data_IF_706995972006
#
_entry.id   IF_706995972006
#
_cell.length_a   1.000
_cell.length_b   1.000
_cell.length_c   1.000
_cell.angle_alpha   90.00
_cell.angle_beta   90.00
_cell.angle_gamma   90.00
#
_symmetry.space_group_name_H-M   'P 1'
#
loop_
_entity.id
_entity.type
_entity.pdbx_description
1 polymer ?
#
# COMPACT_ATOMS: atom_id res chain seq x y z
N UNK A 1 25.17 0.85 29.06
CA UNK A 1 24.95 0.11 28.14
C UNK A 1 24.55 -0.89 28.69
N UNK A 2 23.61 -1.86 28.65
CA UNK A 2 23.29 -2.97 28.29
C UNK A 2 22.26 -3.05 27.01
N UNK A 3 23.13 -3.75 25.65
CA UNK A 3 22.70 -3.88 24.52
C UNK A 3 21.81 -5.24 24.84
N UNK A 4 20.16 -5.37 25.22
CA UNK A 4 19.79 -6.32 24.99
C UNK A 4 19.37 -7.32 23.28
N UNK A 5 20.28 -7.86 22.93
CA UNK A 5 20.30 -8.02 21.40
C UNK A 5 18.89 -8.48 20.82
N UNK A 6 18.35 -7.57 20.28
CA UNK A 6 17.35 -8.15 18.97
C UNK A 6 17.40 -9.43 18.23
N UNK A 7 18.28 -10.26 18.47
CA UNK A 7 18.46 -10.97 17.19
C UNK A 7 18.10 -12.50 18.30
N UNK A 8 17.60 -12.90 19.52
CA UNK A 8 17.01 -13.97 19.86
C UNK A 8 15.88 -14.90 20.08
N UNK A 9 14.53 -13.53 20.16
CA UNK A 9 13.05 -14.04 19.97
C UNK A 9 12.46 -14.50 19.35
N UNK A 10 13.42 -14.70 17.85
CA UNK A 10 12.75 -14.80 16.68
C UNK A 10 12.42 -16.62 16.41
N UNK A 11 12.55 -17.53 17.67
CA UNK A 11 12.23 -19.00 18.10
C UNK A 11 11.09 -19.39 18.69
N UNK A 12 10.39 -18.43 19.85
CA UNK A 12 9.62 -18.52 20.36
C UNK A 12 8.24 -17.36 20.18
N UNK A 13 8.45 -16.45 18.81
CA UNK A 13 7.93 -15.41 18.31
C UNK A 13 7.13 -15.51 17.13
N UNK A 14 6.36 -15.20 16.47
CA UNK A 14 6.35 -14.75 15.07
C UNK A 14 6.08 -16.07 14.17
N UNK A 15 5.83 -15.89 12.93
CA UNK A 15 5.15 -17.20 12.04
C UNK A 15 6.36 -18.15 12.40
N UNK A 16 7.51 -18.06 12.36
CA UNK A 16 8.31 -18.90 12.69
C UNK A 16 8.20 -20.13 13.70
N UNK A 17 7.55 -19.23 14.66
CA UNK A 17 7.28 -20.33 15.56
C UNK A 17 5.77 -21.04 15.18
N UNK A 18 5.16 -20.53 14.81
CA UNK A 18 3.39 -20.87 14.24
C UNK A 18 3.81 -21.85 13.32
N UNK A 19 4.75 -21.89 12.05
CA UNK A 19 5.41 -22.76 10.87
C UNK A 19 5.49 -24.24 12.07
N UNK A 20 6.54 -24.14 12.86
CA UNK A 20 6.70 -25.23 13.47
C UNK A 20 5.93 -25.63 14.51
N UNK A 21 4.55 -25.21 14.53
CA UNK A 21 4.41 -25.41 15.84
C UNK A 21 3.87 -26.93 16.15
N UNK A 22 3.43 -27.71 15.48
CA UNK A 22 3.42 -29.05 15.59
C UNK A 22 5.04 -29.88 15.91
N UNK A 23 5.72 -29.33 15.62
CA UNK A 23 7.26 -29.87 16.42
C UNK A 23 7.63 -29.31 17.77
N UNK A 24 7.51 -28.01 17.84
CA UNK A 24 6.95 -27.57 19.18
C UNK A 24 6.35 -28.13 20.59
N UNK A 25 5.04 -28.63 19.93
CA UNK A 25 3.99 -29.47 20.86
C UNK A 25 4.36 -30.99 20.94
N UNK A 26 5.48 -31.93 19.75
CA UNK A 26 6.08 -32.72 20.14
C UNK A 26 7.31 -32.89 20.83
N UNK A 27 8.16 -31.84 21.30
CA UNK A 27 9.29 -31.81 21.64
C UNK A 27 8.59 -32.05 23.44
N UNK A 28 10.12 -33.43 23.47
CA UNK A 28 10.23 -33.56 25.01
C UNK A 28 11.25 -33.34 25.52
N UNK A 29 11.50 -32.51 26.91
CA UNK A 29 12.73 -32.51 27.02
C UNK A 29 13.75 -34.01 27.73
N UNK A 30 15.03 -34.04 27.03
CA UNK A 30 15.67 -34.99 27.34
C UNK A 30 15.74 -34.87 29.05
N UNK A 31 15.15 -35.64 29.97
CA UNK A 31 15.06 -35.88 31.23
C UNK A 31 14.38 -37.35 31.84
N UNK A 32 14.34 -37.41 32.87
CA UNK A 32 14.12 -38.47 34.00
C UNK A 32 13.02 -37.88 34.90
N UNK A 33 13.35 -36.90 34.88
CA UNK A 33 12.44 -36.39 36.04
C UNK A 33 11.04 -35.77 35.87
N UNK A 34 10.31 -36.31 36.63
CA UNK A 34 8.52 -36.39 36.68
C UNK A 34 8.21 -35.08 36.31
N UNK A 35 8.48 -34.20 37.33
CA UNK A 35 7.96 -33.03 37.65
C UNK A 35 8.63 -32.16 35.88
N UNK A 36 9.59 -32.35 35.79
CA UNK A 36 9.78 -31.45 34.74
C UNK A 36 9.52 -31.82 33.56
N UNK A 37 8.85 -33.23 33.20
CA UNK A 37 8.16 -33.72 32.31
C UNK A 37 6.74 -33.15 32.15
N UNK A 38 6.50 -33.73 33.33
CA UNK A 38 4.64 -32.62 33.91
C UNK A 38 4.35 -31.07 33.39
N UNK A 39 6.00 -30.20 33.83
CA UNK A 39 5.63 -28.67 33.96
C UNK A 39 5.70 -28.50 31.92
N UNK A 40 6.92 -29.37 31.13
CA UNK A 40 6.64 -29.13 29.86
C UNK A 40 5.59 -29.86 28.99
N UNK A 41 4.88 -30.93 29.76
CA UNK A 41 3.31 -30.86 29.02
C UNK A 41 2.38 -30.13 29.12
N UNK A 42 2.35 -29.49 30.63
CA UNK A 42 1.67 -28.53 30.50
C UNK A 42 1.65 -26.69 29.87
N UNK A 43 2.88 -26.24 29.75
CA UNK A 43 3.38 -25.51 28.79
C UNK A 43 2.85 -25.44 27.59
N UNK A 44 2.87 -27.03 26.94
CA UNK A 44 2.52 -27.18 25.73
C UNK A 44 1.09 -27.08 25.61
N UNK A 45 0.45 -27.62 27.06
CA UNK A 45 -1.13 -27.73 27.34
C UNK A 45 -1.85 -25.71 27.30
N UNK A 46 -1.21 -25.37 28.12
CA UNK A 46 -1.54 -23.80 28.04
C UNK A 46 -1.67 -23.61 26.53
N UNK A 47 -0.41 -23.47 25.93
CA UNK A 47 -0.53 -22.57 24.37
C UNK A 47 -1.33 -23.33 23.36
N UNK A 48 -1.70 -23.96 23.39
CA UNK A 48 -2.91 -25.15 23.19
C UNK A 48 -4.39 -24.35 23.65
N UNK A 49 -4.55 -23.94 24.75
CA UNK A 49 -5.51 -23.11 25.59
C UNK A 49 -6.27 -24.41 26.23
N UNK A 50 -5.47 -25.58 26.78
CA UNK A 50 -6.34 -26.98 27.11
C UNK A 50 -5.30 -26.45 28.89
N UNK A 51 -4.79 -25.83 29.34
CA UNK A 51 -4.21 -26.08 30.96
C UNK A 51 -3.83 -24.15 31.15
N UNK A 52 -3.00 -24.21 32.29
CA UNK A 52 -2.77 -22.96 32.96
C UNK A 52 -1.55 -22.50 32.57
N UNK A 53 -0.56 -21.94 32.81
CA UNK A 53 0.36 -21.10 32.54
C UNK A 53 1.31 -22.00 33.77
N UNK A 54 2.40 -22.88 33.46
CA UNK A 54 3.03 -23.53 34.20
C UNK A 54 3.96 -22.80 34.80
N UNK A 55 4.32 -21.00 34.44
CA UNK A 55 5.28 -20.45 35.30
C UNK A 55 4.33 -19.30 35.54
N UNK A 56 3.36 -19.44 35.94
CA UNK A 56 2.71 -18.23 37.00
C UNK A 56 2.63 -18.25 38.16
N UNK A 57 3.09 -16.85 38.62
CA UNK A 57 3.66 -16.21 39.85
C UNK A 57 5.08 -16.44 39.98
N UNK A 58 6.06 -16.63 38.79
CA UNK A 58 7.22 -16.11 38.83
C UNK A 58 7.55 -14.78 38.85
N UNK A 59 8.72 -14.57 39.54
CA UNK A 59 9.01 -12.93 39.05
C UNK A 59 9.29 -12.87 37.31
N UNK A 60 9.65 -11.54 37.22
CA UNK A 60 9.65 -11.32 35.50
C UNK A 60 11.27 -11.18 35.44
N UNK A 61 11.95 -11.40 36.33
CA UNK A 61 13.64 -11.85 36.04
C UNK A 61 13.43 -13.59 35.71
N UNK A 62 13.06 -14.15 36.79
CA UNK A 62 13.13 -15.47 36.66
C UNK A 62 12.61 -16.12 35.32
N UNK A 63 11.26 -15.59 34.78
CA UNK A 63 10.42 -15.42 33.92
C UNK A 63 11.54 -15.19 32.46
N UNK A 64 12.20 -14.11 32.56
CA UNK A 64 13.36 -13.44 31.28
C UNK A 64 14.13 -14.56 31.47
N UNK A 65 14.85 -15.49 32.31
CA UNK A 65 15.54 -16.16 32.12
C UNK A 65 15.39 -17.48 31.67
N UNK A 66 13.77 -17.56 32.07
CA UNK A 66 13.54 -18.99 31.15
C UNK A 66 13.43 -18.52 29.94
N UNK A 67 12.64 -17.27 29.06
CA UNK A 67 12.26 -17.22 28.02
C UNK A 67 13.90 -17.43 27.22
N UNK A 68 14.54 -16.66 27.60
CA UNK A 68 15.97 -16.45 27.03
C UNK A 68 16.82 -18.03 27.08
N UNK A 69 16.38 -19.10 27.83
CA UNK A 69 17.48 -20.21 28.08
C UNK A 69 17.52 -20.98 26.23
N UNK A 70 18.70 -20.53 25.77
CA UNK A 70 19.31 -21.28 24.56
C UNK A 70 19.95 -22.57 25.18
N UNK A 71 20.26 -22.67 26.26
CA UNK A 71 21.09 -23.97 27.02
C UNK A 71 20.31 -25.49 26.94
N UNK A 72 19.33 -25.47 26.13
CA UNK A 72 18.44 -26.62 25.71
C UNK A 72 17.37 -26.97 27.08
N UNK A 73 17.96 -26.57 28.18
CA UNK A 73 17.25 -26.77 30.12
C UNK A 73 15.36 -26.87 29.66
N UNK A 74 15.20 -26.09 29.15
CA UNK A 74 13.51 -25.99 28.49
C UNK A 74 13.11 -25.98 27.08
N UNK A 75 12.21 -26.71 26.74
CA UNK A 75 11.56 -26.49 25.60
C UNK A 75 10.88 -25.45 25.47
N UNK A 76 11.02 -25.26 23.78
CA UNK A 76 10.68 -24.16 23.08
C UNK A 76 9.08 -23.56 23.61
N UNK A 77 8.26 -24.49 23.54
CA UNK A 77 6.92 -24.25 24.50
C UNK A 77 6.50 -23.74 25.99
N UNK A 78 8.04 -24.24 26.42
CA UNK A 78 7.99 -23.58 28.17
C UNK A 78 8.85 -22.14 27.93
N UNK A 79 9.39 -22.06 26.97
CA UNK A 79 10.03 -21.09 26.69
C UNK A 79 9.12 -19.33 26.19
N UNK A 80 8.14 -20.23 25.40
CA UNK A 80 7.29 -19.47 25.53
C UNK A 80 6.27 -18.98 26.35
N UNK A 81 5.86 -20.01 26.64
CA UNK A 81 4.60 -19.52 28.35
C UNK A 81 5.47 -19.10 29.03
N UNK A 82 6.68 -19.08 29.26
CA UNK A 82 7.79 -17.93 30.06
C UNK A 82 7.32 -16.56 29.62
N UNK A 83 7.34 -16.21 28.33
CA UNK A 83 7.40 -15.28 27.77
C UNK A 83 5.84 -14.59 27.78
N UNK A 84 4.90 -15.28 27.94
CA UNK A 84 3.40 -14.87 27.75
C UNK A 84 2.92 -14.36 29.23
N UNK A 85 4.05 -15.58 30.01
CA UNK A 85 3.62 -14.86 31.76
C UNK A 85 4.43 -13.38 31.99
N UNK A 86 5.74 -13.22 31.27
CA UNK A 86 6.09 -12.04 31.10
C UNK A 86 5.50 -10.92 31.14
N UNK A 87 4.57 -10.90 29.73
CA UNK A 87 3.65 -9.97 29.08
C UNK A 87 2.50 -9.60 29.96
N UNK A 88 1.98 -11.11 30.50
CA UNK A 88 0.99 -11.18 32.00
C UNK A 88 1.22 -10.76 32.83
N UNK A 89 2.52 -10.70 33.82
CA UNK A 89 3.27 -10.42 34.74
C UNK A 89 3.12 -8.83 34.79
N UNK A 90 2.79 -7.90 33.85
CA UNK A 90 3.51 -7.05 33.75
C UNK A 90 2.02 -6.22 33.99
N UNK A 91 2.26 -5.98 35.84
CA UNK A 91 0.91 -5.51 36.54
C UNK A 91 0.98 -3.72 36.12
N UNK A 92 -0.19 -3.19 35.96
CA UNK A 92 -0.52 -1.80 35.93
C UNK A 92 0.40 -1.06 37.16
N UNK A 93 1.10 -0.25 36.75
CA UNK A 93 2.17 0.22 37.75
C UNK A 93 0.75 1.46 37.87
N UNK A 94 0.61 2.18 39.28
CA UNK A 94 -0.08 3.02 39.51
C UNK A 94 0.56 4.20 38.55
N UNK A 95 -0.32 5.39 37.36
CA UNK A 95 0.14 6.09 36.83
C UNK A 95 1.22 6.95 37.13
N UNK A 96 2.38 5.79 36.92
CA UNK A 96 3.33 6.65 36.38
C UNK A 96 3.70 6.87 34.73
N UNK A 97 3.70 7.84 34.27
CA UNK A 97 3.59 8.34 32.88
C UNK A 97 4.08 6.76 32.00
N UNK A 98 3.24 6.10 31.44
CA UNK A 98 4.02 5.83 29.89
C UNK A 98 4.32 6.94 29.18
N UNK A 99 5.40 6.89 28.73
CA UNK A 99 5.60 8.14 28.08
C UNK A 99 4.78 7.47 26.70
N UNK A 100 3.98 9.08 26.15
CA UNK A 100 3.74 9.43 25.04
C UNK A 100 3.46 7.65 23.96
N UNK A 101 5.03 8.54 23.27
CA UNK A 101 5.92 7.70 22.91
C UNK A 101 5.30 6.02 22.81
N UNK A 102 5.95 5.10 23.83
CA UNK A 102 5.44 4.14 24.14
C UNK A 102 4.49 3.21 23.85
N UNK A 103 3.30 4.05 24.02
CA UNK A 103 1.88 4.03 24.11
C UNK A 103 1.51 4.07 22.38
N UNK A 104 1.87 5.19 21.90
CA UNK A 104 2.02 5.70 20.29
C UNK A 104 2.14 4.10 19.47
N UNK A 105 3.30 4.21 19.82
CA UNK A 105 4.30 3.02 19.05
C UNK A 105 3.40 1.55 19.18
N UNK A 106 2.53 1.25 20.28
CA UNK A 106 2.35 -0.04 20.36
C UNK A 106 1.09 -0.21 19.75
N UNK A 107 0.02 1.19 19.78
CA UNK A 107 -1.22 1.67 18.64
C UNK A 107 -0.64 1.08 17.43
N UNK A 108 0.41 2.02 16.82
CA UNK A 108 0.85 1.75 15.59
C UNK A 108 1.28 0.28 15.08
N UNK A 109 1.93 -0.62 16.02
CA UNK A 109 2.17 -1.77 16.21
C UNK A 109 1.45 -3.09 15.86
N UNK A 110 -0.10 -2.32 16.47
CA UNK A 110 -1.15 -3.30 16.71
C UNK A 110 -2.14 -2.96 15.49
N UNK A 111 -1.99 -1.51 15.14
CA UNK A 111 -2.93 -1.25 13.78
C UNK A 111 -2.36 -1.65 12.24
N UNK A 112 -1.13 -1.17 12.16
CA UNK A 112 -0.26 -1.18 10.58
C UNK A 112 0.36 -2.57 10.54
N UNK A 113 0.77 -3.29 11.64
CA UNK A 113 1.96 -4.49 11.43
C UNK A 113 1.16 -5.57 12.49
N UNK A 114 -0.45 -5.85 12.65
CA UNK A 114 -0.78 -7.12 13.24
C UNK A 114 0.17 -7.20 14.53
N UNK A 115 0.26 -6.64 15.18
CA UNK A 115 1.57 -6.31 16.30
C UNK A 115 3.07 -7.05 16.42
N UNK A 116 3.47 -6.75 14.96
CA UNK A 116 5.01 -7.19 14.63
C UNK A 116 5.20 -6.28 13.70
N UNK A 117 5.77 -5.35 14.23
CA UNK A 117 6.92 -4.15 13.17
C UNK A 117 7.93 -5.18 12.36
N UNK A 118 7.92 -4.99 10.98
CA UNK A 118 9.05 -5.51 10.39
C UNK A 118 9.67 -4.88 10.39
N UNK A 119 10.99 -5.12 8.97
CA UNK A 119 11.67 -4.57 8.61
C UNK A 119 11.57 -3.29 7.53
N UNK A 120 12.17 -2.35 7.31
CA UNK A 120 11.47 -1.82 6.55
C UNK A 120 12.10 -2.12 4.98
N UNK A 121 11.00 -1.98 3.84
CA UNK A 121 11.18 -2.37 2.69
C UNK A 121 11.76 -1.00 1.74
N UNK A 122 12.51 -1.73 0.37
CA UNK A 122 12.62 -0.58 -0.64
C UNK A 122 11.64 -0.50 -1.46
N UNK A 123 11.12 0.49 -1.51
CA UNK A 123 10.53 1.39 -2.85
C UNK A 123 10.90 1.33 -4.25
N UNK A 124 11.86 1.52 -4.47
CA UNK A 124 12.58 1.86 -5.67
C UNK A 124 12.62 1.08 -6.98
N UNK A 125 12.16 -0.42 -6.65
CA UNK A 125 11.50 -0.86 -7.65
C UNK A 125 9.94 -0.82 -8.08
N UNK A 126 9.30 0.22 -7.10
CA UNK A 126 7.60 0.18 -7.34
C UNK A 126 6.75 -1.31 -7.22
N UNK A 127 5.92 -1.55 -8.12
CA UNK A 127 5.18 -2.64 -8.25
C UNK A 127 5.80 -3.53 -8.94
N UNK A 128 7.56 -3.97 -8.79
CA UNK A 128 7.98 -5.48 -8.85
C UNK A 128 7.12 -6.54 -8.20
N UNK A 129 7.64 -7.48 -9.23
CA UNK A 129 7.07 -9.00 -8.25
C UNK A 129 7.09 -9.32 -6.94
N UNK A 130 8.46 -8.49 -6.22
CA UNK A 130 8.69 -9.29 -5.12
C UNK A 130 7.79 -7.63 -4.16
N UNK A 131 7.59 -6.66 -4.51
CA UNK A 131 7.14 -5.64 -3.70
C UNK A 131 5.14 -5.82 -4.21
N UNK A 132 4.72 -5.78 -5.09
CA UNK A 132 2.84 -6.50 -4.97
C UNK A 132 2.27 -6.93 -4.25
N UNK A 133 3.09 -7.82 -3.81
CA UNK A 133 1.83 -8.42 -2.54
C UNK A 133 2.37 -8.01 -1.16
N UNK A 134 3.20 -6.66 -1.01
CA UNK A 134 3.73 -6.27 0.20
C UNK A 134 2.56 -5.48 0.38
N UNK A 135 1.94 -5.19 1.97
CA UNK A 135 1.93 -3.94 2.67
C UNK A 135 2.40 -2.68 2.30
N UNK A 136 1.52 -1.44 1.97
CA UNK A 136 2.44 -0.59 1.71
C UNK A 136 2.77 -0.31 3.07
N UNK A 137 2.59 -0.53 4.07
CA UNK A 137 3.28 0.01 5.62
C UNK A 137 4.41 -0.40 5.80
N UNK A 138 4.75 -1.85 5.44
CA UNK A 138 6.34 -2.07 5.79
C UNK A 138 7.52 -0.94 4.38
N UNK A 139 6.78 -0.25 3.54
CA UNK A 139 7.58 0.82 2.85
C UNK A 139 7.98 2.17 4.20
N UNK A 140 7.36 2.24 4.97
CA UNK A 140 7.28 3.18 5.78
C UNK A 140 8.81 3.46 6.39
N UNK A 141 8.97 4.72 6.49
CA UNK A 141 10.65 4.75 6.63
C UNK A 141 11.10 4.66 8.51
N UNK A 142 12.14 4.34 9.14
CA UNK A 142 12.11 4.58 10.14
C UNK A 142 11.23 5.91 10.97
N UNK A 143 11.90 7.62 10.00
CA UNK A 143 11.44 8.13 10.67
C UNK A 143 9.79 8.55 10.11
N UNK A 144 8.86 7.86 9.16
CA UNK A 144 7.72 7.97 9.20
C UNK A 144 7.03 7.48 10.28
N UNK A 145 7.36 6.11 10.84
CA UNK A 145 7.03 5.24 11.46
C UNK A 145 7.05 6.06 13.07
N UNK A 146 8.24 6.45 13.36
CA UNK A 146 8.62 7.39 14.55
C UNK A 146 7.50 8.55 14.44
N UNK A 147 7.28 9.41 13.39
CA UNK A 147 6.29 10.53 13.24
C UNK A 147 4.72 9.20 13.63
N UNK A 148 4.02 8.47 12.61
CA UNK A 148 3.21 7.97 12.85
C UNK A 148 3.31 8.03 14.32
N UNK A 149 3.57 7.24 14.87
CA UNK A 149 3.58 6.41 16.31
C UNK A 149 3.53 7.41 17.35
N UNK A 150 3.97 8.71 17.26
CA UNK A 150 3.68 9.84 17.69
C UNK A 150 1.62 10.58 17.72
N UNK A 151 1.70 10.52 16.26
CA UNK A 151 0.44 10.45 15.34
C UNK A 151 -1.01 9.62 16.60
N UNK A 152 -0.53 8.55 16.36
CA UNK A 152 -1.29 7.64 17.24
C UNK A 152 -1.42 7.93 18.88
N UNK A 153 -0.39 8.49 19.18
CA UNK A 153 -0.56 8.51 20.48
C UNK A 153 -1.48 10.21 21.07
N UNK A 154 -1.12 11.01 20.09
CA UNK A 154 -1.95 12.21 20.07
C UNK A 154 -2.77 12.28 20.07
N UNK A 155 -3.55 11.34 18.67
CA UNK A 155 -5.08 11.33 18.11
C UNK A 155 -5.98 10.49 19.36
N UNK A 156 -5.11 9.58 19.90
CA UNK A 156 -5.80 9.01 20.95
C UNK A 156 -6.41 9.70 22.33
N UNK A 157 -5.12 10.67 22.68
CA UNK A 157 -5.11 11.45 23.65
C UNK A 157 -6.30 12.93 23.38
N UNK A 158 -6.03 13.09 21.67
CA UNK A 158 -7.48 13.82 22.07
C UNK A 158 -9.26 13.34 21.82
N UNK A 159 -9.05 11.66 21.43
CA UNK A 159 -10.27 11.27 21.15
C UNK A 159 -10.96 10.99 20.15
N UNK A 160 -10.00 11.22 19.06
CA UNK A 160 -10.55 11.14 17.87
C UNK A 160 -9.86 9.88 17.64
N UNK A 161 -10.85 9.25 16.15
CA UNK A 161 -10.95 8.17 15.63
C UNK A 161 -9.28 7.83 14.88
N UNK A 162 -8.97 6.93 15.46
CA UNK A 162 -7.36 6.77 14.85
C UNK A 162 -7.37 5.97 12.95
N UNK A 163 -8.63 5.92 12.99
CA UNK A 163 -8.85 5.41 11.25
C UNK A 163 -8.10 6.70 10.63
N UNK A 164 -8.04 7.92 11.16
CA UNK A 164 -7.62 8.83 10.54
C UNK A 164 -6.08 8.82 10.05
N UNK A 165 -5.44 8.36 11.13
CA UNK A 165 -3.75 7.78 11.38
C UNK A 165 -3.62 6.63 10.33
N UNK A 166 -4.57 5.57 10.56
CA UNK A 166 -4.30 4.29 9.56
C UNK A 166 -4.39 4.71 7.88
N UNK A 167 -5.40 5.90 7.72
CA UNK A 167 -5.79 5.99 6.68
C UNK A 167 -4.41 6.95 6.20
N UNK A 168 -3.54 7.98 6.80
CA UNK A 168 -2.47 8.88 6.48
C UNK A 168 -1.23 7.76 6.20
N UNK A 169 -1.25 6.68 7.44
CA UNK A 169 -0.29 5.95 7.37
C UNK A 169 -0.28 4.69 5.72
N UNK A 170 -1.14 4.86 5.33
CA UNK A 170 -1.40 3.48 4.21
C UNK A 170 -1.05 4.91 3.45
N UNK A 171 -1.41 5.72 2.94
CA UNK A 171 -0.93 6.86 2.03
C UNK A 171 0.40 7.38 1.66
N UNK A 172 1.22 7.09 2.70
CA UNK A 172 2.82 7.33 3.03
C UNK A 172 2.90 6.16 2.53
N UNK A 173 2.80 5.28 3.01
CA UNK A 173 3.36 4.07 2.69
C UNK A 173 3.14 3.69 0.92
N UNK A 174 1.91 3.96 0.59
CA UNK A 174 1.87 4.06 -0.90
C UNK A 174 2.54 4.53 -1.32
N UNK A 175 2.62 6.04 -0.89
CA UNK A 175 3.91 6.74 -1.54
C UNK A 175 5.29 6.78 -1.48
N UNK A 176 5.65 6.04 -0.53
CA UNK A 176 7.02 5.22 -0.45
C UNK A 176 7.01 4.27 -1.79
N UNK A 177 6.18 3.04 -1.72
CA UNK A 177 6.29 1.95 -2.33
C UNK A 177 6.06 2.32 -3.45
N UNK A 178 6.09 3.22 -3.97
CA UNK A 178 6.44 4.06 -5.28
C UNK A 178 7.27 4.92 -5.43
N UNK A 179 8.52 4.41 -5.49
CA UNK A 179 9.76 5.31 -5.03
C UNK A 179 9.37 6.77 -4.72
N UNK A 180 9.03 7.42 -3.40
CA UNK A 180 8.57 8.23 -3.21
C UNK A 180 7.43 9.03 -4.42
N UNK A 181 6.13 8.37 -4.79
CA UNK A 181 5.48 8.78 -5.94
C UNK A 181 6.23 9.16 -7.39
N UNK A 182 7.47 8.60 -7.33
CA UNK A 182 7.99 8.85 -8.83
C UNK A 182 7.68 7.45 -9.97
N UNK A 183 6.78 6.83 -9.03
CA UNK A 183 6.30 5.99 -10.25
C UNK A 183 4.95 5.85 -10.26
N UNK A 184 4.22 6.74 -9.75
CA UNK A 184 2.85 6.80 -10.09
C UNK A 184 2.49 7.73 -10.74
N UNK A 185 1.57 7.66 -11.63
CA UNK A 185 1.29 8.91 -12.91
C UNK A 185 0.09 9.84 -12.32
N UNK A 186 0.81 11.22 -12.46
CA UNK A 186 -0.46 12.62 -12.36
C UNK A 186 -1.48 11.97 -13.44
N UNK A 187 -2.22 12.44 -12.51
CA UNK A 187 -4.10 12.32 -13.64
C UNK A 187 -3.73 13.63 -14.33
N UNK A 188 -3.73 14.36 -14.36
CA UNK A 188 -3.53 15.99 -14.66
C UNK A 188 -2.39 15.86 -15.61
N UNK A 189 -1.42 14.79 -15.97
CA UNK A 189 -0.57 14.81 -17.07
C UNK A 189 -0.84 14.67 -18.80
N UNK A 190 -2.16 14.97 -18.62
CA UNK A 190 -2.69 15.29 -20.03
C UNK A 190 -2.75 13.79 -20.99
N UNK A 191 -2.95 12.81 -20.14
CA UNK A 191 -2.42 11.58 -20.86
C UNK A 191 -4.91 11.17 -20.59
N UNK A 192 -5.36 11.23 -19.93
CA UNK A 192 -6.56 10.95 -19.78
C UNK A 192 -7.60 11.84 -20.16
N UNK A 193 -8.65 10.36 -20.84
CA UNK A 193 -9.47 11.31 -21.81
C UNK A 193 -11.14 10.40 -21.99
N UNK A 194 -12.20 11.06 -22.08
CA UNK A 194 -13.39 10.82 -22.24
C UNK A 194 -13.54 9.86 -23.08
N UNK A 195 -14.80 9.26 -23.12
CA UNK A 195 -14.76 8.34 -25.18
C UNK A 195 -15.11 9.28 -25.53
N UNK A 196 -15.35 10.08 -25.89
CA UNK A 196 -15.26 11.27 -27.08
C UNK A 196 -14.25 11.30 -27.25
N UNK A 197 -12.82 11.31 -26.62
CA UNK A 197 -11.68 11.78 -26.49
C UNK A 197 -11.22 13.15 -25.98
N UNK A 198 -12.15 13.67 -25.31
CA UNK A 198 -11.86 15.27 -24.84
C UNK A 198 -10.32 15.14 -23.51
N UNK A 199 -9.99 15.44 -23.77
CA UNK A 199 -8.75 15.77 -22.29
C UNK A 199 -9.94 15.56 -21.05
N UNK A 200 -9.20 14.91 -19.68
CA UNK A 200 -9.97 15.39 -18.58
C UNK A 200 -8.53 15.70 -18.00
N UNK A 201 -9.36 16.67 -16.93
CA UNK A 201 -9.00 16.95 -15.47
C UNK A 201 -8.98 16.55 -14.34
N UNK A 202 -8.92 16.30 -13.30
CA UNK A 202 -9.04 16.56 -11.52
C UNK A 202 -9.15 17.16 -10.78
N UNK A 203 -9.41 17.92 -10.25
CA UNK A 203 -9.69 18.84 -8.93
C UNK A 203 -10.49 18.53 -7.85
N UNK A 204 -10.27 19.11 -6.75
CA UNK A 204 -10.54 19.02 -5.49
C UNK A 204 -11.65 19.41 -5.19
N UNK A 205 -12.41 18.76 -4.45
CA UNK A 205 -14.07 19.98 -4.54
C UNK A 205 -13.72 21.17 -3.42
N UNK A 206 -14.75 21.87 -3.71
CA UNK A 206 -14.20 23.44 -2.84
C UNK A 206 -13.50 23.59 -1.19
N UNK A 207 -14.36 22.08 -0.72
CA UNK A 207 -14.30 22.42 0.99
C UNK A 207 -12.41 21.73 0.70
N UNK A 208 -12.19 20.77 0.27
CA UNK A 208 -10.64 19.87 -0.09
C UNK A 208 -9.87 21.24 -0.49
N UNK A 209 -10.33 21.45 -1.34
CA UNK A 209 -9.24 22.89 -1.98
C UNK A 209 -8.83 24.03 -0.80
N UNK A 210 -10.06 24.58 -0.07
CA UNK A 210 -9.93 25.33 0.29
C UNK A 210 -8.61 24.87 1.67
N UNK A 211 -8.77 23.72 2.07
CA UNK A 211 -8.30 22.70 2.72
C UNK A 211 -6.63 22.75 2.71
N UNK A 212 -6.45 22.07 1.42
CA UNK A 212 -5.58 22.32 0.96
C UNK A 212 -4.63 23.59 0.62
N UNK A 213 -5.21 24.59 0.12
CA UNK A 213 -4.58 25.83 0.33
C UNK A 213 -4.54 26.26 1.48
N UNK A 214 -4.85 26.19 2.47
CA UNK A 214 -4.15 26.54 4.26
C UNK A 214 -3.40 25.88 4.17
N UNK A 215 -2.87 24.76 4.11
CA UNK A 215 -1.74 23.84 4.23
C UNK A 215 -0.85 24.20 3.68
N UNK A 216 -0.83 24.45 2.27
CA UNK A 216 -0.13 24.82 1.53
C UNK A 216 0.89 26.59 1.68
N UNK A 217 -0.46 27.57 2.02
CA UNK A 217 0.10 28.72 2.18
C UNK A 217 0.56 29.22 3.58
N UNK A 218 -0.09 28.13 4.92
CA UNK A 218 0.39 28.21 6.11
C UNK A 218 1.60 27.85 6.06
N UNK A 219 2.45 28.47 7.69
CA UNK A 219 3.60 28.66 7.88
C UNK A 219 4.07 26.88 8.63
N UNK A 220 3.32 26.80 9.38
CA UNK A 220 3.11 24.88 9.71
C UNK A 220 4.33 24.28 8.80
N UNK A 221 3.71 24.37 7.62
CA UNK A 221 4.48 23.24 6.38
C UNK A 221 5.89 23.29 6.31
N UNK A 222 6.71 24.62 6.91
CA UNK A 222 7.71 24.70 6.85
C UNK A 222 8.49 24.07 7.84
N UNK A 223 8.08 23.59 8.83
CA UNK A 223 8.83 22.72 9.81
C UNK A 223 7.96 22.06 10.36
N UNK A 224 7.12 21.26 9.75
CA UNK A 224 6.52 20.40 10.12
C UNK A 224 7.22 18.79 10.03
N UNK A 225 7.07 17.86 10.59
CA UNK A 225 8.04 16.63 10.75
C UNK A 225 7.64 16.18 9.50
N UNK A 226 6.28 15.65 8.88
CA UNK A 226 5.71 15.31 7.74
C UNK A 226 6.57 15.26 6.31
N UNK A 227 6.97 14.42 5.59
CA UNK A 227 7.83 14.71 4.41
C UNK A 227 7.36 15.38 3.72
N UNK A 228 8.04 16.66 3.48
CA UNK A 228 7.56 17.62 2.35
C UNK A 228 7.48 16.82 0.48
N UNK A 229 7.73 16.02 0.15
CA UNK A 229 7.77 15.62 -0.95
C UNK A 229 6.25 14.65 -1.04
N UNK A 230 5.79 13.96 0.41
CA UNK A 230 4.59 13.61 0.53
C UNK A 230 3.74 14.51 0.28
N UNK A 231 3.66 15.57 0.96
CA UNK A 231 2.82 16.76 1.21
C UNK A 231 2.58 17.08 -0.05
N UNK A 232 3.58 17.83 -1.05
CA UNK A 232 3.33 18.01 -2.55
C UNK A 232 2.59 16.75 -3.33
N UNK A 233 3.04 15.77 -3.06
CA UNK A 233 2.50 14.91 -3.54
C UNK A 233 0.26 14.41 -3.68
N UNK A 234 0.33 14.63 -2.19
CA UNK A 234 -0.84 14.26 -1.86
C UNK A 234 -1.57 15.93 -1.93
N UNK A 235 -1.42 16.88 -1.74
CA UNK A 235 -1.49 18.21 -1.96
C UNK A 235 -1.85 18.27 -3.83
N UNK A 236 -1.38 17.95 -4.56
CA UNK A 236 -1.93 17.96 -6.15
C UNK A 236 -2.83 17.55 -6.74
N UNK A 237 -3.60 17.97 -6.96
CA UNK A 237 -4.94 17.49 -6.59
C UNK A 237 -4.98 16.08 -8.56
N UNK A 238 -3.84 16.06 -9.27
CA UNK A 238 -3.71 14.81 -9.81
C UNK A 238 -2.83 13.89 -9.52
N UNK A 239 -2.91 13.48 -8.23
CA UNK A 239 -2.20 12.54 -7.44
C UNK A 239 -3.42 12.25 -5.84
N UNK A 240 -3.85 13.05 -5.42
CA UNK A 240 -4.17 13.30 -3.90
C UNK A 240 -6.24 13.27 -4.16
N UNK A 241 -6.46 13.70 -5.26
CA UNK A 241 -7.86 13.90 -4.92
C UNK A 241 -8.68 12.47 -5.43
N UNK A 242 -7.52 11.77 -6.77
CA UNK A 242 -8.16 10.37 -6.68
C UNK A 242 -7.88 9.10 -5.83
N UNK A 243 -6.43 9.35 -5.08
CA UNK A 243 -5.99 8.90 -4.31
C UNK A 243 -6.68 8.50 -2.84
N UNK A 244 -7.46 10.15 -2.48
CA UNK A 244 -7.70 10.18 -0.82
C UNK A 244 -8.94 10.92 -0.39
N UNK A 245 -9.41 9.89 0.48
CA UNK A 245 -10.65 10.19 1.32
C UNK A 245 -10.06 11.01 2.53
N UNK A 246 -11.46 11.85 2.03
CA UNK A 246 -11.86 12.91 3.13
C UNK A 246 -11.24 13.80 4.69
N UNK A 247 -9.93 13.47 4.36
CA UNK A 247 -9.41 13.73 5.51
C UNK A 247 -8.35 15.20 5.16
N UNK A 248 -8.10 15.96 4.18
CA UNK A 248 -7.09 16.80 4.08
C UNK A 248 -7.18 17.82 5.64
N UNK A 249 -8.45 18.05 6.11
CA UNK A 249 -8.56 18.68 7.51
C UNK A 249 -7.97 18.15 8.86
N UNK A 250 -7.72 16.91 9.06
CA UNK A 250 -6.70 15.83 10.07
C UNK A 250 -5.54 16.35 9.38
N UNK A 251 -5.46 16.31 8.03
CA UNK A 251 -3.56 16.36 7.77
C UNK A 251 -3.48 17.83 8.20
N UNK A 252 -4.22 18.75 7.60
CA UNK A 252 -4.22 20.09 8.39
C UNK A 252 -3.42 20.06 9.75
N UNK A 253 -4.54 19.52 11.06
CA UNK A 253 -4.35 19.05 11.68
C UNK A 253 -2.69 18.65 12.18
N UNK A 254 -2.47 17.82 11.70
CA UNK A 254 -1.05 17.04 11.78
C UNK A 254 0.21 17.88 11.71
N UNK A 255 -0.14 18.67 9.89
CA UNK A 255 0.63 19.44 9.73
C UNK A 255 1.22 20.49 10.87
N UNK A 256 -0.03 21.10 11.43
CA UNK A 256 0.07 22.21 12.52
C UNK A 256 1.03 21.50 13.75
N UNK A 257 0.21 20.27 14.20
CA UNK A 257 0.87 19.39 15.48
C UNK A 257 2.23 19.59 15.33
N UNK A 258 2.88 18.62 14.39
CA UNK A 258 3.97 18.27 14.40
C UNK A 258 4.96 19.24 13.81
N UNK A 259 4.50 20.59 13.83
CA UNK A 259 5.28 21.51 13.72
C UNK A 259 6.30 22.44 14.61
N UNK A 260 6.59 23.22 14.28
CA UNK A 260 7.20 24.41 15.50
C UNK A 260 6.20 24.86 16.15
N UNK A 261 4.59 25.56 15.11
CA UNK A 261 3.79 26.07 15.97
C UNK A 261 2.67 24.70 16.20
N UNK A 262 3.25 23.68 16.71
CA UNK A 262 2.35 22.57 17.15
C UNK A 262 1.58 22.87 19.36
N UNK A 263 2.84 23.70 19.28
CA UNK A 263 2.47 23.81 20.85
C UNK A 263 1.08 24.44 20.95
N UNK A 264 0.81 25.90 19.77
CA UNK A 264 -0.27 26.30 19.89
C UNK A 264 -1.43 25.84 19.25
N UNK A 265 -1.69 24.75 18.97
CA UNK A 265 -2.79 24.22 17.98
C UNK A 265 -3.49 23.66 19.29
N UNK A 266 -4.90 23.87 19.13
CA UNK A 266 -5.92 23.60 20.27
C UNK A 266 -6.20 22.40 19.54
N UNK A 267 -7.08 21.73 21.27
CA UNK A 267 -7.98 20.44 20.52
C UNK A 267 -8.32 19.87 19.12
N UNK A 268 -8.57 18.44 19.25
CA UNK A 268 -9.01 18.22 17.85
C UNK A 268 -10.52 18.33 18.42
N UNK A 269 -11.29 18.86 17.10
CA UNK A 269 -12.90 19.30 17.17
C UNK A 269 -13.42 17.53 16.65
N UNK A 270 -14.83 17.85 17.25
CA UNK A 270 -15.50 16.77 17.20
C UNK A 270 -16.19 16.28 15.88
N UNK A 271 -15.43 16.60 14.80
CA UNK A 271 -15.83 16.35 12.93
C UNK A 271 -14.59 14.80 13.21
N UNK A 272 -13.32 14.71 13.83
CA UNK A 272 -12.46 13.78 14.35
C UNK A 272 -13.26 12.59 14.69
N UNK A 273 -14.45 12.46 15.27
CA UNK A 273 -14.63 11.59 16.26
C UNK A 273 -15.00 10.50 15.59
N UNK A 274 -15.81 10.31 14.44
CA UNK A 274 -15.49 8.96 13.69
C UNK A 274 -15.11 9.37 11.85
N UNK A 275 -13.86 8.39 11.64
CA UNK A 275 -13.67 8.66 10.73
C UNK A 275 -15.06 7.90 9.38
N UNK A 276 -15.04 8.67 8.12
CA UNK A 276 -16.10 8.25 7.26
C UNK A 276 -15.01 8.23 5.85
N UNK A 277 -15.13 6.76 5.28
CA UNK A 277 -13.92 6.74 4.13
C UNK A 277 -15.27 6.92 3.23
N UNK A 278 -13.95 7.81 2.06
CA UNK A 278 -15.13 8.14 0.85
C UNK A 278 -15.42 6.64 0.15
N UNK A 279 -16.81 6.75 -0.37
CA UNK A 279 -17.41 5.35 -1.15
C UNK A 279 -17.37 5.82 -2.07
N UNK A 280 -17.62 7.01 -2.87
CA UNK A 280 -18.12 7.80 -4.09
C UNK A 280 -16.88 8.93 -4.52
N UNK A 281 -16.25 8.75 -5.41
CA UNK A 281 -15.36 9.17 -6.17
C UNK A 281 -15.87 10.83 -6.52
N UNK A 282 -17.57 10.71 -7.12
CA UNK A 282 -17.77 11.94 -7.63
C UNK A 282 -18.62 12.75 -6.45
N UNK A 283 -18.50 12.73 -5.28
CA UNK A 283 -19.13 13.39 -4.02
C UNK A 283 -17.87 14.44 -3.67
N UNK A 284 -16.59 13.63 -4.12
CA UNK A 284 -15.14 14.52 -3.24
C UNK A 284 -14.20 14.96 -4.32
N UNK A 285 -14.35 14.86 -5.49
CA UNK A 285 -13.92 15.39 -6.91
C UNK A 285 -14.51 15.92 -7.78
N UNK A 286 -14.06 16.99 -8.32
CA UNK A 286 -14.24 17.50 -9.54
C UNK A 286 -13.24 17.44 -11.06
N UNK A 287 -14.21 16.79 -11.74
CA UNK A 287 -14.17 16.24 -13.11
C UNK A 287 -14.29 17.17 -14.20
N UNK A 288 -12.81 17.56 -14.58
CA UNK A 288 -13.28 18.98 -15.47
C UNK A 288 -12.71 18.08 -16.70
N UNK A 289 -13.71 18.49 -17.77
CA UNK A 289 -13.30 18.06 -19.61
C UNK A 289 -13.35 19.57 -20.38
N UNK A 290 -12.42 18.95 -21.24
CA UNK A 290 -11.63 20.12 -22.08
C UNK A 290 -12.23 20.41 -22.84
N UNK A 291 -12.44 22.02 -23.13
CA UNK A 291 -13.24 21.85 -24.83
C UNK A 291 -12.31 21.73 -25.77
N UNK A 292 -11.00 21.92 -25.68
CA UNK A 292 -10.55 22.73 -26.90
C UNK A 292 -9.05 20.93 -27.02
N UNK A 293 -9.01 20.46 -25.96
CA UNK A 293 -7.87 19.62 -26.14
C UNK A 293 -8.74 17.89 -26.19
N UNK A 294 -8.39 17.81 -27.09
CA UNK A 294 -8.75 16.34 -28.33
C UNK A 294 -7.62 15.37 -27.96
N UNK A 295 -7.77 13.97 -27.88
CA UNK A 295 -6.73 13.22 -28.09
C UNK A 295 -5.98 13.21 -29.61
N UNK A 296 -5.45 13.74 -29.94
CA UNK A 296 -4.92 13.76 -31.32
C UNK A 296 -4.74 12.08 -31.73
N UNK A 297 -5.75 11.38 -32.35
CA UNK A 297 -5.65 10.69 -33.08
C UNK A 297 -5.03 10.53 -34.42
N UNK A 298 -3.50 9.96 -34.55
CA UNK A 298 -3.40 9.81 -36.11
C UNK A 298 -3.66 9.37 -37.08
N UNK A 299 -3.99 10.02 -37.69
CA UNK A 299 -4.56 9.51 -39.10
C UNK A 299 -4.51 8.18 -39.43
N UNK A 300 -5.46 7.12 -40.26
CA UNK A 300 -5.23 6.07 -39.82
C UNK A 300 -4.89 5.70 -41.31
N UNK A 301 -3.31 4.59 -41.24
CA UNK A 301 -2.98 4.37 -42.25
C UNK A 301 -3.69 3.58 -43.58
N UNK A 302 -4.97 2.26 -42.39
CA UNK A 302 -5.69 1.77 -42.97
C UNK A 302 -6.81 2.13 -42.20
N UNK A 303 -8.07 1.81 -42.89
CA UNK A 303 -9.58 1.87 -42.28
C UNK A 303 -10.37 0.05 -42.66
N UNK A 304 -11.06 0.09 -41.64
CA UNK A 304 -12.24 -1.04 -41.58
C UNK A 304 -13.50 -0.66 -40.98
N UNK A 305 -14.29 -0.97 -42.62
CA UNK A 305 -15.71 -0.61 -41.94
C UNK A 305 -16.49 -1.34 -42.49
N UNK A 306 -17.40 -2.62 -41.51
CA UNK A 306 -17.70 -3.25 -41.52
C UNK A 306 -17.28 -4.54 -42.09
N UNK A 307 -15.51 -4.65 -41.86
CA UNK A 307 -15.64 -6.05 -42.13
C UNK A 307 -14.59 -5.41 -43.58
N UNK A 308 -14.55 -4.35 -44.12
CA UNK A 308 -14.28 -3.70 -45.54
C UNK A 308 -12.85 -3.36 -45.07
N UNK A 309 -11.97 -3.36 -45.34
CA UNK A 309 -10.04 -2.89 -45.40
C UNK A 309 -10.46 -1.68 -46.61
N UNK A 310 -9.58 -0.78 -46.44
CA UNK A 310 -9.07 0.29 -47.19
C UNK A 310 -8.01 0.88 -46.52
N UNK A 311 -7.22 1.40 -48.01
CA UNK A 311 -6.03 2.24 -47.16
C UNK A 311 -6.25 3.69 -47.27
N UNK A 312 -5.77 4.71 -46.65
CA UNK A 312 -6.08 5.95 -46.87
C UNK A 312 -4.88 6.17 -47.38
N UNK A 313 -5.34 7.79 -48.32
CA UNK A 313 -4.17 8.32 -48.53
C UNK A 313 -2.64 8.74 -48.15
N UNK A 314 -2.66 8.42 -46.97
CA UNK A 314 -1.53 8.40 -46.03
C UNK A 314 -1.29 7.37 -45.61
N UNK A 315 -1.86 5.79 -45.38
CA UNK A 315 -1.34 4.45 -45.86
C UNK A 315 -0.56 4.45 -47.25
N UNK A 316 -1.28 5.31 -47.85
CA UNK A 316 -0.67 4.85 -49.55
C UNK A 316 0.41 5.65 -49.67
N UNK A 317 0.72 6.44 -49.16
CA UNK A 317 2.02 7.45 -48.91
C UNK A 317 2.96 6.72 -48.41
N UNK A 318 2.60 6.15 -47.49
CA UNK A 318 3.38 5.19 -46.21
C UNK A 318 3.63 3.53 -47.42
N UNK A 319 3.11 3.43 -47.92
CA UNK A 319 3.90 2.20 -48.73
C UNK A 319 2.28 0.90 -48.42
N UNK A 320 1.43 1.32 -48.23
CA UNK A 320 0.30 0.35 -47.90
C UNK A 320 -0.38 0.30 -49.22
N UNK A 321 -0.71 -1.11 -49.82
CA UNK A 321 -1.73 -1.35 -50.88
C UNK A 321 -3.09 -2.73 -49.85
N UNK A 322 -4.14 -2.66 -50.75
CA UNK A 322 -4.80 -3.78 -50.57
C UNK A 322 -3.98 -4.74 -51.38
N UNK A 323 -4.41 -6.02 -50.49
CA UNK A 323 -4.16 -7.66 -50.78
C UNK A 323 -5.35 -7.70 -52.14
N UNK A 324 -5.26 -7.78 -53.13
CA UNK A 324 -6.48 -8.36 -54.19
C UNK A 324 -7.49 -9.40 -53.76
N UNK A 325 -6.44 -10.77 -53.06
CA UNK A 325 -7.22 -12.12 -52.81
C UNK A 325 -7.89 -11.79 -51.72
N UNK A 326 -7.19 -11.02 -51.17
CA UNK A 326 -7.87 -11.58 -48.91
C UNK A 326 -8.72 -9.75 -48.69
N UNK A 327 -8.41 -9.33 -49.66
CA UNK A 327 -9.06 -7.46 -49.19
C UNK A 327 -8.71 -6.87 -48.09
N UNK A 328 -7.04 -7.46 -47.37
CA UNK A 328 -6.81 -6.57 -46.22
C UNK A 328 -5.69 -6.00 -46.76
N UNK A 329 -5.27 -5.07 -45.97
CA UNK A 329 -4.19 -3.91 -45.99
C UNK A 329 -2.73 -4.87 -45.78
N UNK A 330 -2.21 -4.57 -46.56
CA UNK A 330 -0.59 -5.53 -46.91
C UNK A 330 0.54 -3.94 -46.94
N UNK A 331 1.33 -3.97 -46.33
CA UNK A 331 2.43 -2.60 -46.07
C UNK A 331 3.11 -3.53 -47.17
N UNK A 332 3.61 -2.53 -47.93
CA UNK A 332 4.64 -3.27 -49.43
C UNK A 332 5.82 -2.93 -49.50
N UNK A 333 6.51 -3.39 -48.88
CA UNK A 333 8.29 -3.01 -49.29
C UNK A 333 8.53 -2.44 -50.42
N UNK A 334 9.07 -1.27 -50.29
CA UNK A 334 9.20 -0.48 -51.83
C UNK A 334 10.37 -1.57 -52.17
N UNK A 335 11.37 -1.98 -51.42
CA UNK A 335 12.28 -2.79 -51.99
C UNK A 335 11.94 -4.24 -52.10
N UNK A 336 11.00 -4.82 -52.02
CA UNK A 336 11.31 -6.36 -52.36
C UNK A 336 10.77 -6.56 -53.83
N UNK A 337 12.34 -6.92 -54.53
CA UNK A 337 11.42 -7.28 -56.29
C UNK A 337 11.10 -8.66 -55.58
N UNK A 338 9.86 -9.01 -57.08
CA UNK A 338 9.31 -9.94 -56.71
C UNK A 338 9.67 -11.31 -57.20
N UNK A 339 9.42 -12.03 -56.48
CA UNK A 339 9.53 -13.39 -56.43
C UNK A 339 8.40 -14.36 -56.24
N UNK A 340 8.08 -14.99 -57.36
CA UNK A 340 6.64 -15.61 -57.18
C UNK A 340 6.93 -17.34 -56.68
N UNK A 341 6.33 -17.89 -55.77
CA UNK A 341 6.43 -18.56 -54.90
C UNK A 341 6.85 -20.19 -55.60
N UNK A 342 7.44 -20.63 -54.59
CA UNK A 342 7.77 -22.02 -54.40
C UNK A 342 8.79 -22.63 -53.01
N UNK A 343 7.79 -23.47 -52.40
CA UNK A 343 7.92 -24.25 -51.82
C UNK A 343 8.36 -24.14 -49.88
N UNK A 344 7.36 -24.63 -49.32
CA UNK A 344 7.92 -25.16 -47.94
C UNK A 344 7.82 -24.05 -46.92
N UNK A 345 6.76 -24.36 -46.04
CA UNK A 345 6.76 -24.12 -44.53
C UNK A 345 8.11 -24.16 -43.97
N UNK A 346 8.85 -23.17 -43.31
CA UNK A 346 9.63 -23.01 -42.14
C UNK A 346 9.88 -21.25 -42.51
N UNK A 347 9.58 -20.43 -40.56
CA UNK A 347 10.90 -19.99 -40.17
C UNK A 347 10.52 -18.50 -40.86
N UNK A 348 9.74 -17.57 -39.27
CA UNK A 348 9.65 -16.14 -39.51
C UNK A 348 10.67 -15.58 -38.53
N UNK A 349 11.89 -15.07 -39.23
CA UNK A 349 12.56 -13.89 -38.17
C UNK A 349 12.07 -13.10 -37.54
N UNK A 350 12.16 -12.81 -36.26
CA UNK A 350 11.88 -11.91 -35.35
C UNK A 350 12.52 -10.30 -35.60
N UNK A 351 11.46 -9.73 -36.22
CA UNK A 351 11.54 -8.18 -36.43
C UNK A 351 11.29 -7.43 -35.42
N UNK A 352 11.55 -6.68 -34.63
CA UNK A 352 11.20 -5.72 -33.79
C UNK A 352 10.21 -4.76 -33.46
N UNK A 353 8.90 -5.48 -32.97
CA UNK A 353 7.66 -4.13 -32.45
C UNK A 353 8.18 -3.17 -31.27
N UNK A 354 7.70 -2.10 -31.89
CA UNK A 354 7.97 -1.26 -30.93
C UNK A 354 6.64 -1.20 -30.11
N UNK A 355 7.02 -0.75 -28.40
CA UNK A 355 6.42 -1.01 -27.20
C UNK A 355 5.13 -0.55 -27.19
N UNK A 356 3.83 -1.23 -27.56
CA UNK A 356 2.59 -0.02 -27.33
C UNK A 356 2.50 -1.03 -25.83
N UNK A 357 1.96 0.25 -24.73
CA UNK A 357 1.50 -0.02 -23.28
C UNK A 357 0.19 -0.50 -23.28
N UNK A 358 0.13 -1.62 -21.91
CA UNK A 358 -0.87 -1.37 -21.16
C UNK A 358 -2.67 -1.37 -22.05
N UNK A 359 -2.61 -0.65 -22.91
CA UNK A 359 -4.23 -0.77 -23.19
C UNK A 359 -4.83 -2.14 -23.84
N UNK A 360 -4.08 -3.14 -24.05
CA UNK A 360 -4.70 -4.39 -24.90
C UNK A 360 -4.81 -5.22 -23.96
N UNK A 361 -4.38 -5.10 -22.62
CA UNK A 361 -4.53 -5.93 -21.26
C UNK A 361 -6.26 -5.28 -20.56
N UNK A 362 -7.23 -4.63 -21.40
CA UNK A 362 -8.25 -4.05 -20.97
C UNK A 362 -9.41 -4.75 -21.97
N UNK A 363 -9.21 -4.97 -22.77
CA UNK A 363 -9.99 -5.24 -23.90
C UNK A 363 -10.34 -7.03 -23.98
N UNK A 364 -9.74 -7.68 -23.01
CA UNK A 364 -9.99 -9.28 -23.02
C UNK A 364 -11.45 -9.81 -22.19
N UNK A 365 -12.03 -10.26 -23.19
CA UNK A 365 -13.52 -10.86 -22.42
C UNK A 365 -13.72 -10.75 -21.24
N UNK A 366 -15.41 -9.74 -21.58
CA UNK A 366 -16.39 -10.06 -19.50
C UNK A 366 -16.65 -11.15 -19.41
N UNK A 367 -16.06 -12.22 -18.59
CA UNK A 367 -16.46 -12.86 -17.88
C UNK A 367 -15.83 -13.94 -16.79
N UNK A 368 -15.11 -12.70 -15.85
CA UNK A 368 -14.64 -12.87 -14.44
C UNK A 368 -14.65 -11.82 -13.46
N UNK A 369 -15.38 -12.19 -12.67
CA UNK A 369 -15.21 -11.35 -11.66
C UNK A 369 -14.37 -11.40 -10.32
N UNK A 370 -12.82 -10.78 -11.19
CA UNK A 370 -11.82 -10.14 -10.25
C UNK A 370 -11.93 -9.09 -9.65
N UNK A 371 -11.93 -9.22 -7.65
CA UNK A 371 -11.94 -7.78 -6.82
C UNK A 371 -11.25 -6.61 -7.95
N UNK A 372 -11.89 -5.79 -8.28
CA UNK A 372 -11.29 -4.53 -8.99
C UNK A 372 -11.84 -3.21 -7.07
N UNK A 373 -10.73 -2.72 -6.59
CA UNK A 373 -11.27 -1.87 -5.75
C UNK A 373 -12.35 -1.06 -6.22
N UNK A 374 -13.20 -1.04 -5.17
CA UNK A 374 -14.48 -0.48 -4.87
C UNK A 374 -14.20 1.09 -5.84
N UNK A 375 -13.07 2.11 -5.50
CA UNK A 375 -12.94 3.09 -5.80
C UNK A 375 -12.43 3.49 -7.82
N UNK A 376 -11.93 2.42 -8.15
CA UNK A 376 -11.71 2.10 -9.55
C UNK A 376 -13.00 2.01 -10.18
N UNK A 377 -13.87 1.39 -9.65
CA UNK A 377 -14.99 0.83 -10.20
C UNK A 377 -16.12 2.33 -10.39
N UNK A 378 -16.36 2.92 -9.44
CA UNK A 378 -16.38 4.14 -9.41
C UNK A 378 -16.01 5.41 -10.52
N UNK A 379 -14.51 5.52 -10.36
CA UNK A 379 -13.68 6.41 -11.44
C UNK A 379 -14.31 5.73 -12.74
N UNK A 380 -13.74 4.75 -13.06
CA UNK A 380 -14.75 3.92 -14.59
C UNK A 380 -16.44 4.73 -14.80
N UNK A 381 -16.93 4.23 -14.09
CA UNK A 381 -18.51 4.73 -14.06
C UNK A 381 -18.51 6.20 -14.34
N UNK A 382 -17.62 7.23 -13.58
CA UNK A 382 -17.72 8.49 -13.55
C UNK A 382 -17.09 8.72 -15.00
N UNK A 383 -15.87 7.88 -15.44
CA UNK A 383 -15.41 8.49 -16.56
C UNK A 383 -16.22 7.70 -17.87
N UNK A 384 -16.75 7.09 -17.77
CA UNK A 384 -17.88 5.98 -18.85
C UNK A 384 -19.35 7.21 -18.88
N UNK A 385 -19.99 8.12 -17.89
CA UNK A 385 -20.83 8.47 -18.02
C UNK A 385 -21.04 9.95 -17.86
N UNK A 386 -19.75 10.40 -18.24
CA UNK A 386 -19.60 11.79 -18.14
C UNK A 386 -20.25 12.43 -19.22
N UNK A 387 -21.45 12.95 -19.49
CA UNK A 387 -22.02 13.69 -20.63
C UNK A 387 -22.22 15.31 -19.69
N UNK A 388 -22.19 15.95 -20.36
CA UNK A 388 -21.82 17.44 -20.30
C UNK A 388 -22.89 17.93 -19.07
#
# INVERSE_FOLDING_TARGET
>A
MVQVSSSLTGSITGDGYLAKKAQHDAEVPSTHDAQLLARSRQATAFLNGSDSNPFKGLTPDQLNLIAHDEGGTFTINERRAAWVEVEATVVPVPAQPISSSSYGRDLMVSRLFFGMEPGVSDGAQGMSLANMSRFPYEFLTRDDRNLLSQMYAYTQEQGADLAFVDRLANELGEYRKHDNGRLLGNFNSGHNYDAQGYQLAVSFNDKDAATVARILNGTSINSTLIDRGFLNFILDPGFGAIGNSSSYEFLEQMVTKFSDEGAMQTALGSQFDTYVPVTNLGDNIVMTRSQDVKIHRADPLVINDNGVWSVTEKGRAAGYSLDPQTGRARWADPTAVVQQPSGSIADTPAGQRPNSFILEALSGNRDQPDARPIWLSSLFKLIQNYRP
#
